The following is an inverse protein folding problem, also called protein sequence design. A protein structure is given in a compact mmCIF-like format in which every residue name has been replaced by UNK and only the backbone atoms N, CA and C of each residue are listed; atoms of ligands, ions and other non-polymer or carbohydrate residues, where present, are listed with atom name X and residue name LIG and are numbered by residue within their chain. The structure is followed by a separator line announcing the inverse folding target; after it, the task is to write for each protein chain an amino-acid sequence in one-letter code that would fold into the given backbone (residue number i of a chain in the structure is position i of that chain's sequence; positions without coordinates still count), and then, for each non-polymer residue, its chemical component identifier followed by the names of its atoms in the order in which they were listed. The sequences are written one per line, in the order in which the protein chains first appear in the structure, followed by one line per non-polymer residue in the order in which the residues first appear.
data_IF_729897631976
#
_entry.id   IF_729897631976
#
_cell.length_a   1.000
_cell.length_b   1.000
_cell.length_c   1.000
_cell.angle_alpha   90.00
_cell.angle_beta   90.00
_cell.angle_gamma   90.00
#
_symmetry.space_group_name_H-M   'P 1'
#
loop_
_entity.id
_entity.type
_entity.pdbx_description
1 polymer ?
#
# COMPACT_ATOMS: atom_id res chain seq x y z
N UNK A 1 3.47 -11.66 -16.89
CA UNK A 1 2.29 -11.37 -16.21
C UNK A 1 1.57 -10.19 -16.13
N UNK A 2 0.45 -10.08 -16.64
CA UNK A 2 -0.13 -8.49 -17.23
C UNK A 2 -0.67 -8.73 -15.50
N UNK A 3 -0.74 -7.09 -14.50
CA UNK A 3 -0.97 -6.55 -13.14
C UNK A 3 -2.28 -6.09 -13.57
N UNK A 4 -3.45 -6.50 -12.45
CA UNK A 4 -4.44 -5.31 -12.47
C UNK A 4 -4.22 -4.39 -12.76
N UNK A 5 -5.27 -3.48 -12.41
CA UNK A 5 -5.25 -2.06 -12.64
C UNK A 5 -5.00 -1.34 -11.05
N UNK A 6 -5.61 -1.74 -9.84
CA UNK A 6 -5.44 -1.75 -8.26
C UNK A 6 -3.46 -2.26 -8.29
N UNK A 7 -3.18 -3.38 -8.69
CA UNK A 7 -1.75 -3.36 -8.53
C UNK A 7 -0.92 -3.18 -9.03
N UNK A 8 -1.15 -1.88 -10.12
CA UNK A 8 -0.09 -1.44 -10.96
C UNK A 8 -0.31 0.09 -10.19
N UNK A 9 -1.33 0.03 -9.28
CA UNK A 9 -1.58 1.60 -8.61
C UNK A 9 -0.81 1.41 -7.30
N UNK A 10 -1.08 0.59 -6.39
CA UNK A 10 0.01 0.33 -5.36
C UNK A 10 1.53 0.53 -5.29
N UNK A 11 1.80 -0.06 -6.43
CA UNK A 11 3.13 -0.15 -6.82
C UNK A 11 3.49 1.94 -7.35
N UNK A 12 2.30 2.21 -7.92
CA UNK A 12 2.69 3.00 -8.27
C UNK A 12 3.34 4.31 -7.34
N UNK A 13 1.81 4.04 -6.35
CA UNK A 13 1.72 5.05 -4.71
C UNK A 13 3.16 4.96 -4.00
N UNK A 14 3.60 3.56 -3.70
CA UNK A 14 4.48 2.99 -3.04
C UNK A 14 5.32 3.62 -3.60
N UNK A 15 6.09 3.61 -5.22
CA UNK A 15 7.15 4.66 -5.70
C UNK A 15 7.14 5.77 -5.06
N UNK A 16 6.33 6.67 -5.46
CA UNK A 16 5.85 7.97 -5.43
C UNK A 16 5.98 8.34 -3.91
N UNK A 17 5.95 7.80 -2.89
CA UNK A 17 5.76 7.96 -1.65
C UNK A 17 6.58 6.87 -0.46
N UNK A 18 8.01 7.29 -1.14
CA UNK A 18 9.39 6.57 -0.38
C UNK A 18 9.89 5.50 -0.46
N UNK A 19 9.17 4.23 -1.77
CA UNK A 19 8.85 2.58 -1.79
C UNK A 19 8.04 2.19 -0.59
N UNK A 20 6.79 2.68 0.25
CA UNK A 20 6.58 2.09 0.85
C UNK A 20 4.87 1.86 1.03
N UNK A 21 4.06 1.03 1.88
CA UNK A 21 2.58 1.16 2.10
C UNK A 21 2.67 0.85 3.64
N UNK A 22 1.73 1.28 4.11
CA UNK A 22 1.41 0.87 5.63
C UNK A 22 0.19 0.56 5.39
N UNK A 23 -0.14 -0.47 6.58
CA UNK A 23 -1.90 -1.08 6.42
C UNK A 23 -2.49 -0.37 7.49
N UNK A 24 -3.53 0.40 7.34
CA UNK A 24 -4.32 1.51 7.87
C UNK A 24 -5.38 0.20 8.65
N UNK A 25 -4.95 0.82 10.64
CA UNK A 25 -5.66 -0.10 11.29
C UNK A 25 -7.25 0.14 11.39
N UNK A 26 -8.10 0.69 10.74
CA UNK A 26 -9.70 0.65 10.53
C UNK A 26 -9.60 -0.31 9.26
N UNK A 27 -9.72 -1.71 9.29
CA UNK A 27 -10.88 -2.27 8.08
C UNK A 27 -9.58 -2.93 7.11
N UNK A 28 -8.17 -3.12 7.32
CA UNK A 28 -7.40 -4.10 6.53
C UNK A 28 -7.03 -3.80 5.12
N UNK A 29 -7.34 -2.01 5.08
CA UNK A 29 -6.85 -1.73 3.92
C UNK A 29 -5.26 -0.84 4.15
N UNK A 30 -4.17 -0.96 3.24
CA UNK A 30 -3.49 -0.15 2.89
C UNK A 30 -3.36 0.96 2.09
N UNK A 31 -1.97 2.09 2.29
CA UNK A 31 -2.33 3.17 1.86
C UNK A 31 -0.50 3.81 2.43
N UNK A 32 -0.52 5.03 1.67
CA UNK A 32 0.63 5.32 2.07
C UNK A 32 0.69 6.45 3.06
N UNK A 33 1.70 6.78 3.28
CA UNK A 33 1.81 7.40 5.59
C UNK A 33 0.86 8.87 4.97
N UNK A 34 1.21 9.79 4.32
CA UNK A 34 0.35 11.08 3.78
C UNK A 34 -0.75 11.09 3.25
N UNK A 35 -1.54 9.78 3.16
CA UNK A 35 -2.81 9.55 2.84
C UNK A 35 -3.98 9.69 4.17
N UNK A 36 -2.68 9.33 4.99
CA UNK A 36 -3.73 9.31 6.67
C UNK A 36 -3.85 10.49 6.97
N UNK A 37 -5.07 11.20 6.90
CA UNK A 37 -5.03 12.82 7.70
C UNK A 37 -4.82 12.29 9.31
N UNK A 38 -4.34 13.87 9.54
CA UNK A 38 -3.23 13.84 10.64
C UNK A 38 -4.19 13.93 11.73
N UNK A 39 -5.51 14.58 11.55
CA UNK A 39 -6.75 14.34 12.62
C UNK A 39 -7.86 12.45 12.23
N UNK A 40 -7.09 11.62 12.49
CA UNK A 40 -7.47 10.07 13.19
C UNK A 40 -8.69 10.03 13.52
N UNK A 41 -9.72 10.49 13.67
CA UNK A 41 -11.22 10.07 13.97
C UNK A 41 -11.84 8.98 14.05
N UNK A 42 -11.21 7.98 15.27
CA UNK A 42 -11.90 6.34 15.32
C UNK A 42 -12.82 5.88 14.25
N UNK A 43 -13.57 6.51 14.00
CA UNK A 43 -15.03 6.41 13.35
C UNK A 43 -15.28 6.77 12.00
N UNK A 44 -14.14 6.96 11.25
CA UNK A 44 -13.86 7.67 9.73
C UNK A 44 -13.39 6.32 8.98
N UNK A 45 -14.02 5.54 8.02
CA UNK A 45 -14.06 4.72 7.12
C UNK A 45 -13.10 5.26 6.17
N UNK A 46 -12.40 4.16 5.46
CA UNK A 46 -11.98 3.94 4.48
C UNK A 46 -12.03 5.48 3.28
N UNK A 47 -13.27 5.94 3.12
CA UNK A 47 -13.28 7.14 2.64
C UNK A 47 -12.53 8.21 2.98
N UNK A 48 -11.99 8.25 4.38
CA UNK A 48 -11.24 9.01 4.45
C UNK A 48 -9.93 9.51 4.25
N UNK A 49 -9.27 8.04 3.33
CA UNK A 49 -7.71 7.87 2.77
C UNK A 49 -7.98 8.27 1.99
N UNK A 50 -7.00 9.39 1.17
CA UNK A 50 -6.83 9.80 -0.08
C UNK A 50 -7.06 8.80 -1.52
N UNK A 51 -5.97 7.86 -0.97
CA UNK A 51 -6.15 6.31 -1.77
C UNK A 51 -5.64 4.88 -0.78
N UNK A 52 -6.22 4.05 -1.17
CA UNK A 52 -6.26 2.97 -0.90
C UNK A 52 -6.30 1.38 -1.38
N UNK A 53 -5.50 0.18 -1.44
CA UNK A 53 -6.28 -0.83 -1.62
C UNK A 53 -6.19 -1.80 -0.72
N UNK A 54 -6.99 -2.85 -1.32
CA UNK A 54 -7.12 -4.50 -0.02
C UNK A 54 -5.33 -4.69 0.38
N UNK A 55 -5.55 -5.93 1.25
CA UNK A 55 -4.33 -6.74 2.01
C UNK A 55 -4.18 -7.76 0.87
N UNK A 56 -5.04 -8.01 0.15
CA UNK A 56 -5.42 -8.99 -1.42
C UNK A 56 -4.24 -8.59 -2.09
N UNK A 57 -4.54 -7.13 -2.82
CA UNK A 57 -3.55 -6.51 -3.42
C UNK A 57 -2.08 -6.68 -2.95
N UNK A 58 -1.52 -6.23 -1.66
CA UNK A 58 -0.29 -6.56 -1.36
C UNK A 58 0.25 -7.84 -1.51
N UNK A 59 -0.98 -8.75 -0.84
CA UNK A 59 -0.18 -10.10 -1.05
C UNK A 59 -0.36 -10.81 -2.51
N UNK A 60 -0.77 -10.64 -3.41
CA UNK A 60 -0.66 -10.77 -4.86
C UNK A 60 0.81 -9.99 -5.63
N UNK A 61 0.99 -8.80 -4.63
CA UNK A 61 2.30 -8.10 -5.52
C UNK A 61 3.63 -8.67 -4.92
N UNK A 62 3.46 -9.33 -3.27
CA UNK A 62 4.26 -10.34 -2.50
C UNK A 62 4.91 -11.46 -3.13
N UNK A 63 3.54 -11.61 -3.37
CA UNK A 63 3.75 -13.45 -4.23
C UNK A 63 4.11 -13.62 -5.53
N UNK A 64 4.01 -12.57 -6.05
CA UNK A 64 4.89 -12.08 -7.45
C UNK A 64 6.35 -11.33 -7.61
N UNK A 65 6.70 -10.75 -6.34
CA UNK A 65 7.65 -10.20 -5.77
C UNK A 65 7.98 -8.96 -6.40
N UNK A 66 7.03 -8.21 -6.33
CA UNK A 66 7.36 -6.53 -6.51
C UNK A 66 7.57 -6.02 -4.93
N UNK A 67 6.89 -6.41 -4.41
CA UNK A 67 6.78 -6.18 -3.04
C UNK A 67 7.47 -6.97 -1.75
N UNK A 68 7.41 -6.62 -0.92
CA UNK A 68 8.57 -7.26 0.84
C UNK A 68 7.25 -6.84 1.45
N UNK A 69 6.89 -7.98 2.29
CA UNK A 69 6.03 -7.57 3.64
C UNK A 69 7.14 -7.48 4.77
N UNK A 70 7.42 -6.27 5.39
CA UNK A 70 8.17 -6.13 6.29
C UNK A 70 7.79 -6.62 7.67
N UNK A 71 6.48 -6.45 7.93
CA UNK A 71 5.86 -6.91 8.83
C UNK A 71 3.88 -6.89 8.50
N UNK A 72 3.74 -6.88 9.45
CA UNK A 72 2.11 -6.66 9.32
C UNK A 72 1.36 -5.49 9.49
N UNK A 73 2.14 -4.70 9.25
CA UNK A 73 1.43 -3.19 9.49
C UNK A 73 2.35 -2.71 8.15
N UNK A 74 3.57 -3.14 7.40
CA UNK A 74 3.98 -2.14 7.01
C UNK A 74 4.50 -3.58 5.42
N UNK A 75 4.87 -2.58 4.46
CA UNK A 75 5.15 -3.21 3.09
C UNK A 75 6.15 -2.36 2.29
N UNK A 76 7.34 -3.14 1.62
CA UNK A 76 8.43 -2.06 1.18
C UNK A 76 8.18 -2.65 -0.68
N UNK A 77 8.43 -1.77 -1.89
CA UNK A 77 9.34 -2.50 -2.79
C UNK A 77 10.28 -3.43 -2.57
N UNK A 78 10.40 -4.26 -3.15
CA UNK A 78 11.84 -4.73 -3.28
C UNK A 78 12.72 -4.01 -4.71
N UNK A 79 14.17 -3.90 -3.82
CA UNK A 79 15.12 -3.43 -4.26
C UNK A 79 15.27 -3.23 -6.12
N UNK A 80 15.08 -3.95 -6.71
CA UNK A 80 14.48 -4.00 -7.69
C UNK A 80 13.92 -3.12 -9.04
N UNK A 81 12.56 -2.19 -8.10
CA UNK A 81 12.02 -1.38 -8.62
C UNK A 81 11.86 -0.22 -7.27
N UNK A 82 12.89 0.09 -6.98
CA UNK A 82 13.04 1.42 -6.29
C UNK A 82 14.07 2.17 -7.21
N UNK A 83 14.82 1.37 -8.28
CA UNK A 83 15.51 2.43 -9.07
C UNK A 83 15.31 2.71 -10.55
N UNK A 84 13.65 2.18 -10.95
CA UNK A 84 13.10 2.72 -12.29
C UNK A 84 12.08 3.87 -11.83
#
# INVERSE_FOLDING_TARGET
MVLSEIQQEALDQARKHGGKLIRWEQGGYWTYAEAIPEQEHPSSGASALDWYCTTNTIFALVRRGYMIMDDWKNCSLMDRYVQD
#
